data_IF_148850962127
#
_entry.id   IF_148850962127
#
_cell.length_a   1.000
_cell.length_b   1.000
_cell.length_c   1.000
_cell.angle_alpha   90.00
_cell.angle_beta   90.00
_cell.angle_gamma   90.00
#
_symmetry.space_group_name_H-M   'P 1'
#
loop_
_entity.id
_entity.type
_entity.pdbx_description
1 polymer ?
#
# COMPACT_ATOMS: atom_id res chain seq x y z
N UNK A 1 4.76 20.07 0.26
CA UNK A 1 4.68 19.91 -1.61
C UNK A 1 3.78 19.21 -1.83
N UNK A 2 2.04 19.42 -1.84
CA UNK A 2 0.89 18.35 -1.92
C UNK A 2 1.33 17.48 -3.50
N UNK A 3 1.40 16.27 -3.81
CA UNK A 3 1.39 15.45 -4.88
C UNK A 3 0.06 15.71 -5.71
N UNK A 4 -0.34 16.16 -6.72
CA UNK A 4 -2.18 16.15 -7.68
C UNK A 4 -1.78 14.44 -7.48
N UNK A 5 -2.75 13.91 -7.21
CA UNK A 5 -3.34 12.92 -7.06
C UNK A 5 -4.37 12.43 -8.12
N UNK A 6 -4.31 12.46 -9.30
CA UNK A 6 -5.41 12.19 -10.31
C UNK A 6 -6.18 10.64 -9.76
N UNK A 7 -7.64 11.62 -9.40
CA UNK A 7 -8.92 10.73 -8.93
C UNK A 7 -9.66 10.53 -9.22
N UNK A 8 -10.17 9.13 -10.32
CA UNK A 8 -11.82 9.30 -10.20
C UNK A 8 -12.70 9.37 -10.16
N UNK A 9 -14.07 10.03 -10.72
CA UNK A 9 -15.05 10.27 -10.26
C UNK A 9 -15.78 8.74 -9.93
N UNK A 10 -15.62 7.33 -10.88
CA UNK A 10 -16.04 6.48 -10.42
C UNK A 10 -15.19 5.58 -10.69
N UNK A 11 -15.03 4.64 -9.62
CA UNK A 11 -14.37 3.20 -9.53
C UNK A 11 -13.05 3.32 -8.70
N UNK A 12 -12.32 2.70 -8.60
CA UNK A 12 -11.20 2.46 -7.88
C UNK A 12 -9.69 2.68 -8.88
N UNK A 13 -8.60 3.29 -8.46
CA UNK A 13 -7.32 3.59 -9.00
C UNK A 13 -6.36 3.01 -8.38
N UNK A 14 -5.89 1.96 -8.58
CA UNK A 14 -4.58 1.23 -7.93
C UNK A 14 -3.21 1.12 -8.55
N UNK A 15 -2.73 2.35 -7.67
CA UNK A 15 -1.21 2.46 -7.76
C UNK A 15 -0.44 1.24 -7.94
N UNK A 16 -0.31 0.11 -8.98
CA UNK A 16 0.59 -1.18 -8.55
C UNK A 16 1.80 -0.94 -8.33
N UNK A 17 2.78 0.35 -8.74
CA UNK A 17 4.17 0.39 -8.08
C UNK A 17 3.84 0.55 -6.89
N UNK A 18 2.78 1.38 -6.18
CA UNK A 18 3.14 1.75 -4.66
C UNK A 18 2.99 0.34 -3.79
N UNK A 19 1.64 -0.37 -4.51
CA UNK A 19 1.30 -1.38 -3.76
C UNK A 19 2.81 -2.81 -3.90
N UNK A 20 3.22 -2.41 -5.08
CA UNK A 20 4.42 -3.30 -4.71
C UNK A 20 5.76 -3.19 -3.98
N UNK A 21 5.71 -1.69 -3.78
CA UNK A 21 6.79 -1.04 -3.42
C UNK A 21 6.57 -1.13 -1.41
N UNK A 22 5.47 -1.46 -1.49
CA UNK A 22 4.56 -1.75 -0.07
C UNK A 22 5.83 -3.01 0.90
N UNK A 23 6.60 -2.91 1.64
CA UNK A 23 7.38 -3.69 2.27
C UNK A 23 6.62 -5.04 2.46
N UNK A 24 4.76 -4.84 3.70
CA UNK A 24 4.32 -5.73 3.62
C UNK A 24 3.69 -6.55 2.60
N UNK A 25 3.53 -6.32 1.30
CA UNK A 25 3.42 -6.97 0.42
C UNK A 25 4.61 -7.52 -0.35
N UNK A 26 5.78 -7.26 -0.72
CA UNK A 26 7.09 -7.36 -0.32
C UNK A 26 7.52 -8.60 -0.31
N UNK A 27 7.31 -8.58 1.49
CA UNK A 27 7.96 -9.56 2.35
C UNK A 27 6.73 -10.78 2.54
N UNK A 28 5.66 -10.82 3.12
CA UNK A 28 5.06 -11.38 3.23
C UNK A 28 3.87 -11.57 2.25
N UNK A 29 3.90 -11.31 1.13
CA UNK A 29 3.09 -12.22 0.44
C UNK A 29 3.65 -12.51 -0.86
N UNK A 30 4.80 -12.13 -0.83
CA UNK A 30 5.46 -12.66 -2.44
C UNK A 30 7.07 -12.90 -1.86
N UNK A 31 7.50 -13.27 -0.60
CA UNK A 31 8.36 -13.78 -0.31
C UNK A 31 9.81 -12.75 -0.85
N UNK A 32 9.81 -11.97 -0.66
CA UNK A 32 10.91 -11.04 -0.94
C UNK A 32 11.45 -11.28 -2.68
N UNK A 33 10.64 -12.09 -3.51
CA UNK A 33 10.91 -12.21 -4.75
C UNK A 33 11.03 -11.53 -6.09
N UNK A 34 10.99 -10.35 -5.78
CA UNK A 34 11.51 -9.04 -6.22
C UNK A 34 12.60 -7.89 -5.42
N UNK A 35 13.59 -7.30 -5.30
CA UNK A 35 14.26 -6.36 -5.00
C UNK A 35 13.97 -5.34 -5.84
N UNK A 36 13.55 -4.93 -7.10
CA UNK A 36 13.38 -3.64 -7.54
C UNK A 36 11.75 -3.12 -7.99
N UNK A 37 11.01 -2.28 -8.02
CA UNK A 37 9.85 -2.37 -8.08
C UNK A 37 9.68 -1.42 -8.93
N UNK A 38 10.05 -1.82 -10.73
CA UNK A 38 10.05 -1.72 -11.69
C UNK A 38 8.87 -2.61 -12.16
N UNK A 39 8.17 -2.63 -13.04
CA UNK A 39 7.35 -3.48 -13.88
C UNK A 39 8.07 -4.88 -14.18
N UNK A 40 9.06 -4.62 -14.50
CA UNK A 40 10.19 -6.00 -15.49
C UNK A 40 10.27 -6.16 -14.58
N UNK A 41 11.33 -6.30 -12.82
CA UNK A 41 11.51 -6.89 -12.01
C UNK A 41 10.62 -7.73 -11.14
N UNK A 42 9.28 -6.85 -10.95
CA UNK A 42 8.18 -7.62 -10.13
C UNK A 42 7.58 -8.63 -11.61
N UNK A 43 7.24 -8.10 -12.68
CA UNK A 43 6.81 -9.31 -13.40
C UNK A 43 8.30 -10.69 -13.32
N UNK A 44 9.23 -10.46 -13.66
CA UNK A 44 10.06 -11.82 -13.56
C UNK A 44 9.85 -12.32 -12.04
N UNK A 45 9.92 -11.31 -11.04
CA UNK A 45 10.09 -12.57 -9.75
C UNK A 45 8.88 -12.89 -9.36
N UNK A 46 7.72 -12.75 -10.09
CA UNK A 46 6.09 -13.22 -9.14
C UNK A 46 5.67 -14.40 -10.77
N UNK A 47 5.66 -13.26 -12.12
CA UNK A 47 5.57 -14.47 -13.22
C UNK A 47 6.11 -15.22 -14.05
N UNK A 48 7.62 -14.98 -13.51
CA UNK A 48 8.29 -15.63 -14.64
C UNK A 48 8.23 -14.80 -16.01
N UNK A 49 7.78 -13.98 -16.09
CA UNK A 49 8.18 -13.06 -17.58
C UNK A 49 8.54 -12.22 -17.05
N UNK A 50 9.18 -11.48 -18.64
CA UNK A 50 10.22 -10.00 -18.75
C UNK A 50 9.20 -9.29 -19.46
N UNK A 51 9.25 -7.83 -19.90
CA UNK A 51 9.28 -7.18 -20.27
C UNK A 51 10.16 -7.41 -22.08
N UNK A 52 9.21 -7.29 -22.94
CA UNK A 52 9.84 -7.19 -24.60
C UNK A 52 10.92 -6.09 -24.81
N UNK A 53 11.96 -6.36 -24.52
CA UNK A 53 12.78 -5.23 -24.98
C UNK A 53 13.09 -5.48 -26.16
N UNK A 54 13.37 -4.14 -26.68
CA UNK A 54 13.03 -3.48 -27.83
C UNK A 54 13.95 -2.95 -28.31
N UNK A 55 15.37 -2.70 -27.85
CA UNK A 55 16.55 -2.79 -28.00
C UNK A 55 16.88 -1.23 -28.65
N UNK A 56 15.98 -0.29 -28.78
CA UNK A 56 15.73 1.24 -29.04
C UNK A 56 15.10 1.59 -28.22
N UNK A 57 15.20 3.06 -28.06
CA UNK A 57 14.55 3.86 -27.21
C UNK A 57 13.40 4.53 -28.32
N UNK A 58 12.42 4.47 -27.05
CA UNK A 58 11.02 5.02 -27.58
C UNK A 58 11.19 5.71 -28.62
N UNK A 59 11.77 6.91 -28.49
CA UNK A 59 11.66 8.03 -29.62
C UNK A 59 11.77 7.73 -30.91
N UNK A 60 12.77 6.73 -30.73
CA UNK A 60 13.27 5.99 -32.55
C UNK A 60 12.31 4.39 -32.52
N UNK A 61 10.75 4.59 -32.10
CA UNK A 61 9.99 3.25 -32.20
C UNK A 61 9.05 3.91 -33.11
N UNK A 62 8.62 2.77 -34.07
CA UNK A 62 7.57 3.43 -34.89
C UNK A 62 5.92 2.63 -34.14
N UNK A 63 5.63 3.74 -34.82
CA UNK A 63 3.96 3.77 -34.31
C UNK A 63 3.35 2.13 -33.39
N UNK A 64 3.51 1.40 -34.62
CA UNK A 64 3.23 0.06 -34.44
C UNK A 64 4.18 -0.88 -33.01
N UNK A 65 5.82 -0.41 -33.13
CA UNK A 65 6.53 -0.89 -31.84
C UNK A 65 5.75 -0.37 -30.89
N UNK A 66 5.65 1.14 -30.77
CA UNK A 66 4.82 2.01 -29.76
C UNK A 66 3.59 0.93 -28.69
N UNK A 67 2.81 0.56 -30.06
CA UNK A 67 1.45 -0.07 -29.68
C UNK A 67 1.80 -1.36 -29.15
N UNK A 68 2.52 -2.23 -29.67
CA UNK A 68 2.81 -3.65 -28.95
C UNK A 68 3.66 -3.47 -27.49
N UNK A 69 4.46 -2.49 -27.64
CA UNK A 69 5.06 -2.19 -26.61
C UNK A 69 3.60 -1.94 -25.12
N UNK A 70 2.92 -1.40 -25.29
CA UNK A 70 2.09 -0.67 -24.70
C UNK A 70 0.97 -1.98 -24.33
N UNK A 71 0.86 -2.65 -25.21
CA UNK A 71 -0.23 -3.74 -24.63
C UNK A 71 0.67 -5.00 -24.48
N UNK A 72 2.04 -5.08 -24.43
CA UNK A 72 2.67 -6.13 -23.28
C UNK A 72 2.70 -5.59 -21.91
N UNK A 73 3.18 -4.57 -21.60
CA UNK A 73 2.81 -3.29 -20.08
C UNK A 73 1.65 -3.87 -19.88
N UNK A 74 0.63 -3.28 -20.67
CA UNK A 74 -0.94 -4.08 -20.08
C UNK A 74 -1.41 -5.44 -19.77
N UNK A 75 -1.07 -5.89 -20.48
CA UNK A 75 -0.66 -7.25 -20.35
C UNK A 75 -0.32 -8.48 -19.14
N UNK A 76 1.16 -7.57 -19.01
CA UNK A 76 1.86 -7.87 -17.56
C UNK A 76 1.24 -7.10 -16.56
N UNK A 77 0.63 -6.12 -16.64
CA UNK A 77 0.09 -5.52 -15.36
C UNK A 77 -1.53 -6.48 -14.86
N UNK A 78 -2.11 -6.46 -16.08
CA UNK A 78 -3.31 -7.66 -15.68
C UNK A 78 -2.96 -8.47 -15.56
N UNK A 79 -2.26 -9.21 -15.57
CA UNK A 79 -1.36 -10.49 -15.24
C UNK A 79 -1.19 -10.23 -13.66
N UNK A 80 0.18 -9.70 -13.33
CA UNK A 80 0.13 -9.35 -11.73
C UNK A 80 -1.31 -9.10 -10.68
N UNK A 81 -2.34 -8.68 -11.19
CA UNK A 81 -3.65 -8.25 -10.73
C UNK A 81 -4.78 -10.10 -10.71
N UNK A 82 -4.52 -10.58 -11.47
CA UNK A 82 -4.59 -12.41 -11.72
C UNK A 82 -4.07 -13.27 -11.09
N UNK A 83 -2.57 -12.90 -10.41
CA UNK A 83 -1.27 -13.68 -10.11
C UNK A 83 -2.06 -14.78 -9.03
N UNK A 84 -2.35 -15.79 -8.91
CA UNK A 84 -2.25 -16.94 -8.06
C UNK A 84 -4.32 -17.11 -7.35
N UNK A 85 -4.91 -17.28 -8.40
CA UNK A 85 -6.45 -16.90 -8.03
C UNK A 85 -6.61 -15.29 -7.34
N UNK A 86 -6.11 -14.23 -8.00
CA UNK A 86 -6.34 -12.65 -7.90
C UNK A 86 -5.79 -12.67 -6.26
N UNK A 87 -4.52 -13.41 -6.21
CA UNK A 87 -4.25 -13.14 -4.63
C UNK A 87 -3.94 -11.41 -4.46
N UNK A 88 -2.79 -11.11 -5.05
CA UNK A 88 -3.03 -8.80 -4.56
C UNK A 88 -4.34 -8.52 -4.55
N UNK A 89 -5.61 -8.64 -5.28
CA UNK A 89 -6.72 -8.72 -4.88
C UNK A 89 -7.27 -8.82 -3.73
N UNK A 90 -7.21 -10.01 -3.82
CA UNK A 90 -8.34 -10.67 -2.14
C UNK A 90 -7.43 -10.51 -1.01
N UNK A 91 -5.92 -10.07 -0.76
CA UNK A 91 -5.09 -9.81 0.27
C UNK A 91 -5.88 -7.88 0.23
N UNK A 92 -5.87 -6.98 -0.48
CA UNK A 92 -6.31 -6.08 -0.77
C UNK A 92 -7.57 -5.86 -0.24
N UNK A 93 -8.79 -6.54 -0.51
CA UNK A 93 -9.69 -6.78 0.31
C UNK A 93 -9.72 -7.08 1.77
N UNK A 94 -9.11 -7.68 1.96
CA UNK A 94 -8.87 -8.75 3.19
C UNK A 94 -8.32 -7.67 4.36
N UNK A 95 -7.43 -6.80 3.98
CA UNK A 95 -6.69 -6.04 4.83
C UNK A 95 -7.56 -4.78 4.59
N UNK A 96 -8.47 -4.07 3.62
CA UNK A 96 -9.28 -3.09 3.40
C UNK A 96 -10.29 -3.52 5.15
N UNK A 97 -11.21 -4.79 4.87
CA UNK A 97 -11.62 -4.93 5.87
C UNK A 97 -11.57 -4.99 7.36
N UNK A 98 -10.20 -5.37 7.87
CA UNK A 98 -9.52 -5.30 9.07
C UNK A 98 -9.11 -3.97 9.27
N UNK A 99 -8.71 -2.97 8.48
CA UNK A 99 -8.12 -1.75 8.64
C UNK A 99 -9.35 -1.03 8.77
N UNK A 100 -10.20 -1.24 8.14
CA UNK A 100 -11.08 -0.16 8.28
C UNK A 100 -11.15 0.82 7.07
N UNK A 101 -10.40 1.03 6.06
CA UNK A 101 -9.83 2.04 5.18
C UNK A 101 -10.21 1.75 3.76
N UNK A 102 -10.63 2.51 2.57
CA UNK A 102 -10.43 2.61 1.56
C UNK A 102 -9.69 1.74 0.75
N UNK A 103 -10.08 1.17 -0.02
CA UNK A 103 -9.17 -0.04 -1.23
C UNK A 103 -7.71 0.79 -1.55
N UNK A 104 -7.69 2.19 -1.85
CA UNK A 104 -6.76 2.70 -2.71
C UNK A 104 -5.66 2.94 -1.79
N UNK A 105 -6.42 3.66 -0.91
CA UNK A 105 -5.47 4.38 0.87
C UNK A 105 -4.90 2.82 1.06
N UNK A 106 -5.33 1.82 1.37
CA UNK A 106 -4.39 0.63 1.39
C UNK A 106 -3.31 0.39 0.40
N UNK A 107 -3.14 0.65 -0.72
CA UNK A 107 -2.82 0.32 -1.47
C UNK A 107 -0.95 1.37 -1.37
N UNK A 108 -1.88 2.88 -1.14
CA UNK A 108 -0.93 3.47 -0.81
C UNK A 108 0.23 3.54 0.38
N UNK A 109 -0.21 3.08 1.27
CA UNK A 109 -0.61 3.81 2.88
C UNK A 109 0.99 2.39 3.17
N UNK A 110 1.64 2.61 4.70
CA UNK A 110 2.13 1.73 5.40
C UNK A 110 1.36 1.02 6.47
N UNK A 111 1.72 0.31 6.90
CA UNK A 111 1.17 -1.32 7.89
C UNK A 111 0.66 0.08 8.88
N UNK A 112 1.51 0.94 9.70
CA UNK A 112 1.56 1.53 10.37
C UNK A 112 -0.06 2.56 10.44
N UNK A 113 -0.37 3.01 9.16
CA UNK A 113 -1.24 3.74 9.19
C UNK A 113 -2.93 2.39 9.06
N UNK A 114 -2.50 1.75 8.63
CA UNK A 114 -3.60 0.14 8.64
C UNK A 114 -4.07 0.60 9.93
N UNK A 115 -2.96 0.03 10.82
CA UNK A 115 -3.09 0.03 12.43
C UNK A 115 -3.79 0.96 12.98
N UNK A 116 -3.23 2.12 12.83
CA UNK A 116 -3.91 3.31 13.39
C UNK A 116 -5.41 3.73 13.15
N UNK A 117 -5.67 3.15 11.92
CA UNK A 117 -6.99 3.31 11.25
C UNK A 117 -7.96 2.37 12.14
N UNK A 118 -7.33 0.67 12.18
CA UNK A 118 -8.13 0.16 13.23
C UNK A 118 -8.28 0.28 14.28
N UNK A 119 -6.94 1.20 15.35
CA UNK A 119 -7.51 1.53 16.54
C UNK A 119 -8.05 2.63 16.49
N UNK A 120 -8.73 3.58 15.55
CA UNK A 120 -9.55 4.37 15.61
C UNK A 120 -11.18 4.23 15.58
N UNK A 121 -11.11 3.10 14.35
CA UNK A 121 -12.42 2.55 14.51
C UNK A 121 -12.47 2.02 15.70
N UNK A 122 -11.73 1.05 16.29
CA UNK A 122 -12.32 0.46 17.65
C UNK A 122 -12.39 1.83 19.08
N UNK A 123 -11.68 2.35 19.51
CA UNK A 123 -12.16 3.34 19.80
C UNK A 123 -13.29 4.33 19.97
N UNK A 124 -13.39 4.77 18.35
CA UNK A 124 -15.04 5.00 18.17
C UNK A 124 -16.23 3.79 18.59
N UNK A 125 -15.50 2.91 18.09
CA UNK A 125 -16.55 1.97 18.56
C UNK A 125 -17.38 1.95 19.91
N UNK A 126 -16.20 1.68 20.99
CA UNK A 126 -16.27 1.76 22.24
C UNK A 126 -16.52 3.14 23.16
N UNK A 127 -16.70 3.80 22.71
CA UNK A 127 -16.54 5.44 22.87
C UNK A 127 -15.55 5.84 23.74
N UNK A 128 -14.26 5.56 22.98
CA UNK A 128 -13.41 5.95 23.75
C UNK A 128 -12.56 7.06 23.08
N UNK A 129 -12.09 8.54 24.17
CA UNK A 129 -11.65 9.32 23.81
C UNK A 129 -10.25 9.10 22.69
N UNK A 130 -10.19 9.69 21.77
CA UNK A 130 -8.39 9.68 20.67
C UNK A 130 -7.73 10.58 21.34
N UNK A 131 -6.47 10.66 21.60
CA UNK A 131 -6.02 11.69 22.24
C UNK A 131 -5.34 12.44 21.12
N UNK A 132 -5.23 14.02 21.57
CA UNK A 132 -4.78 14.52 20.61
C UNK A 132 -2.84 14.38 20.05
N UNK A 133 -2.49 14.57 19.03
CA UNK A 133 -0.71 14.26 18.67
C UNK A 133 -0.04 15.17 19.84
N UNK A 134 -1.05 16.61 19.74
CA UNK A 134 0.29 17.54 20.80
C UNK A 134 0.20 17.43 22.05
N UNK A 135 -1.01 16.70 22.78
CA UNK A 135 -0.73 16.24 23.52
C UNK A 135 0.08 15.12 23.63
N UNK A 136 0.15 14.48 23.17
CA UNK A 136 1.39 13.35 23.57
C UNK A 136 2.74 13.20 23.14
N UNK A 137 3.07 14.29 22.16
CA UNK A 137 4.50 15.30 21.83
C UNK A 137 4.88 15.63 22.76
N UNK A 138 4.45 16.64 23.63
CA UNK A 138 4.53 17.37 25.40
C UNK A 138 4.76 16.20 26.49
N UNK A 139 4.85 15.02 26.66
CA UNK A 139 5.14 13.94 27.11
C UNK A 139 5.94 12.98 26.71
N UNK A 140 6.07 13.14 25.51
CA UNK A 140 7.17 11.79 24.72
C UNK A 140 8.89 12.09 24.79
N UNK A 141 8.94 13.03 25.41
CA UNK A 141 10.19 13.64 25.46
C UNK A 141 10.70 12.83 26.68
N UNK A 142 10.46 12.29 27.57
CA UNK A 142 10.64 11.74 28.48
C UNK A 142 9.93 9.98 28.88
N UNK A 143 10.06 8.50 28.37
CA UNK A 143 9.90 7.53 29.04
C UNK A 143 8.37 7.20 28.44
N UNK A 144 7.92 6.83 27.12
CA UNK A 144 7.13 5.99 26.75
C UNK A 144 6.22 5.19 27.02
N UNK A 145 6.92 4.45 28.29
CA UNK A 145 6.96 3.45 29.17
C UNK A 145 5.77 3.32 29.93
N UNK A 146 6.79 4.54 30.66
CA UNK A 146 5.87 4.21 32.07
C UNK A 146 4.33 5.82 32.24
N UNK A 147 4.42 6.54 30.81
CA UNK A 147 3.41 7.09 30.92
C UNK A 147 1.72 6.38 31.15
N UNK A 148 1.80 4.97 30.45
CA UNK A 148 0.54 4.66 29.85
C UNK A 148 0.18 4.16 30.96
N UNK A 149 1.06 3.47 31.84
CA UNK A 149 0.71 2.79 33.25
C UNK A 149 0.48 3.42 34.42
N UNK A 150 0.86 5.03 34.78
CA UNK A 150 0.69 5.72 35.71
C UNK A 150 -0.27 6.82 35.68
N UNK A 151 -0.60 7.34 34.30
CA UNK A 151 -2.07 7.84 34.12
C UNK A 151 -3.64 7.32 34.22
N UNK A 152 -3.94 7.95 34.81
CA UNK A 152 -5.18 7.46 35.21
C UNK A 152 -6.24 7.88 34.15
N UNK A 153 -5.51 9.03 33.67
CA UNK A 153 -6.35 9.86 32.49
C UNK A 153 -6.65 9.26 31.27
N UNK A 154 -6.21 8.64 30.56
CA UNK A 154 -5.96 7.32 29.92
C UNK A 154 -6.26 5.75 29.84
N UNK A 155 -6.94 5.53 30.98
CA UNK A 155 -7.93 4.45 31.27
C UNK A 155 -9.09 3.91 30.19
N UNK A 156 -8.01 3.18 29.04
CA UNK A 156 -8.77 2.38 28.28
C UNK A 156 -8.45 2.93 26.75
N UNK A 157 -7.51 3.77 26.79
CA UNK A 157 -6.62 4.45 25.77
C UNK A 157 -5.42 3.79 25.21
N UNK A 158 -5.34 3.17 24.39
CA UNK A 158 -4.27 3.09 23.14
C UNK A 158 -3.27 4.52 22.94
N UNK A 159 -1.88 4.16 23.33
CA UNK A 159 -1.15 5.04 22.83
C UNK A 159 -0.75 4.14 21.47
N UNK A 160 -0.73 5.13 20.04
CA UNK A 160 -0.45 4.68 18.95
C UNK A 160 1.37 5.38 18.34
#
# INVERSE_FOLDING_TARGET
>A
MMRDSATLQRGVHLDLYRTFSNRAFQIYAFGQKYTDFSLNSVCKGILGEEKIDHGVEIDNMTYYQIAKYCQNDARLTYKLTSFNNDLLMNLLVVITRIARMPIDDIARMGVSQWIRSLMYYEHRKNNFLIPRRAELDNKSAGMANDAIIKDKKYRGGMVV
#
